data_IF_377480549743
#
_entry.id   IF_377480549743
#
_cell.length_a   1.000
_cell.length_b   1.000
_cell.length_c   1.000
_cell.angle_alpha   90.00
_cell.angle_beta   90.00
_cell.angle_gamma   90.00
#
_symmetry.space_group_name_H-M   'P 1'
#
loop_
_entity.id
_entity.type
_entity.pdbx_description
1 polymer ?
#
# COMPACT_ATOMS: atom_id res chain seq x y z
N UNK A 1 -0.86 -16.31 -0.92
CA UNK A 1 0.12 -15.68 -2.05
C UNK A 1 1.08 -14.79 -1.60
N UNK A 2 2.26 -14.97 -1.76
CA UNK A 2 3.47 -14.07 -1.88
C UNK A 2 2.85 -12.62 -2.81
N UNK A 3 2.89 -11.54 -2.12
CA UNK A 3 2.78 -10.10 -2.59
C UNK A 3 3.75 -9.23 -1.90
N UNK A 4 4.62 -8.43 -3.29
CA UNK A 4 5.47 -7.33 -2.41
C UNK A 4 4.72 -6.16 -2.36
N UNK A 5 5.69 -5.27 -1.63
CA UNK A 5 4.75 -3.94 -1.28
C UNK A 5 6.04 -3.33 -0.83
N UNK A 6 6.17 -1.98 -1.63
CA UNK A 6 7.36 -1.04 -1.84
C UNK A 6 6.33 0.33 -0.85
N UNK A 7 7.18 1.10 -0.70
CA UNK A 7 7.47 2.36 -0.43
C UNK A 7 8.45 3.56 -0.21
N UNK A 8 7.81 4.16 -0.98
CA UNK A 8 8.85 5.35 -1.34
C UNK A 8 7.86 7.20 -1.23
N UNK A 9 9.20 8.07 -1.50
CA UNK A 9 8.74 9.25 -1.32
C UNK A 9 8.89 9.38 0.50
N UNK A 10 9.29 9.09 1.55
CA UNK A 10 9.19 9.41 2.70
C UNK A 10 8.22 8.60 3.26
N UNK A 11 7.32 7.33 2.90
CA UNK A 11 6.43 6.60 3.45
C UNK A 11 7.11 5.20 4.17
N UNK A 12 8.18 4.88 3.80
CA UNK A 12 9.27 3.99 4.58
C UNK A 12 9.19 4.47 5.69
N UNK A 13 9.27 5.70 6.05
CA UNK A 13 9.20 6.19 7.78
C UNK A 13 8.23 5.52 8.58
N UNK A 14 7.07 5.62 7.74
CA UNK A 14 5.73 4.72 8.13
C UNK A 14 5.84 3.32 8.80
N UNK A 15 6.94 2.72 8.09
CA UNK A 15 6.92 1.47 8.00
C UNK A 15 8.48 0.79 9.01
N UNK A 16 8.79 1.55 9.63
CA UNK A 16 10.36 1.34 10.55
C UNK A 16 11.46 1.14 9.57
N UNK A 17 11.32 2.59 8.34
CA UNK A 17 12.05 2.70 7.58
C UNK A 17 12.73 1.37 6.56
N UNK A 18 11.44 0.71 6.52
CA UNK A 18 11.30 -0.36 5.56
C UNK A 18 11.16 -0.16 4.07
N UNK A 19 11.70 -0.25 3.20
CA UNK A 19 11.10 0.49 1.88
C UNK A 19 10.44 -0.70 1.20
N UNK A 20 10.31 -2.43 1.50
CA UNK A 20 9.39 -3.23 1.09
C UNK A 20 9.34 -4.35 1.78
N UNK A 21 8.18 -4.99 2.10
CA UNK A 21 7.77 -5.89 2.60
C UNK A 21 7.04 -6.70 1.90
N UNK A 22 7.51 -7.76 1.87
CA UNK A 22 6.93 -9.17 1.50
C UNK A 22 6.14 -10.15 2.52
N UNK A 23 4.80 -10.02 1.84
CA UNK A 23 3.63 -10.08 2.56
C UNK A 23 2.65 -11.84 2.14
N UNK A 24 2.52 -12.64 3.24
CA UNK A 24 1.80 -13.80 2.68
C UNK A 24 0.34 -12.99 2.63
N UNK A 25 -0.48 -13.07 1.85
CA UNK A 25 -1.87 -13.05 1.54
C UNK A 25 -2.71 -13.68 1.08
N UNK A 26 -3.98 -13.22 1.88
CA UNK A 26 -4.97 -15.01 1.16
C UNK A 26 -5.60 -15.29 0.01
N UNK A 27 -5.63 -16.46 -1.25
CA UNK A 27 -6.00 -16.13 -2.89
C UNK A 27 -7.64 -15.58 -2.62
N UNK A 28 -7.87 -14.61 -3.43
CA UNK A 28 -8.69 -13.48 -4.13
C UNK A 28 -8.85 -12.62 -2.97
N UNK A 29 -7.89 -12.09 -2.58
CA UNK A 29 -7.97 -11.18 -1.57
C UNK A 29 -7.97 -9.75 -2.28
N UNK A 30 -8.27 -8.90 -2.52
CA UNK A 30 -8.26 -7.48 -2.98
C UNK A 30 -7.13 -6.30 -2.60
N UNK A 31 -6.45 -5.27 -2.91
CA UNK A 31 -5.89 -4.18 -2.93
C UNK A 31 -6.50 -3.78 -0.68
N UNK A 32 -7.68 -3.40 -1.19
CA UNK A 32 -8.75 -3.30 0.12
C UNK A 32 -8.33 -3.98 1.60
N UNK A 33 -8.00 -5.47 1.23
CA UNK A 33 -8.05 -6.22 2.09
C UNK A 33 -6.31 -6.53 2.78
N UNK A 34 -5.30 -5.83 1.44
CA UNK A 34 -3.89 -5.59 1.82
C UNK A 34 -3.88 -4.47 2.51
N UNK A 35 -4.44 -3.38 2.17
CA UNK A 35 -4.10 -2.47 3.47
C UNK A 35 -4.79 -2.34 4.68
N UNK A 36 -5.79 -2.94 5.08
CA UNK A 36 -6.47 -3.90 6.12
C UNK A 36 -5.23 -4.66 6.89
N UNK A 37 -4.41 -5.35 6.44
CA UNK A 37 -3.11 -5.91 6.35
C UNK A 37 -2.29 -5.32 6.93
N UNK A 38 -2.00 -4.22 6.40
CA UNK A 38 -0.89 -3.08 6.62
C UNK A 38 -1.56 -2.56 7.60
N UNK A 39 -2.59 -1.57 7.68
CA UNK A 39 -3.26 -1.32 9.18
C UNK A 39 -3.33 -1.87 10.40
N UNK A 40 -3.54 -2.96 10.24
CA UNK A 40 -3.44 -3.89 11.58
C UNK A 40 -2.30 -4.76 11.74
N UNK A 41 -1.12 -4.58 11.29
CA UNK A 41 0.22 -5.42 11.01
C UNK A 41 1.10 -4.64 11.09
N UNK A 42 0.83 -3.12 10.87
CA UNK A 42 2.51 -2.39 10.84
C UNK A 42 2.42 -1.03 11.22
N UNK A 43 1.26 -0.63 11.26
CA UNK A 43 0.82 0.87 11.55
C UNK A 43 0.63 1.12 13.12
N UNK A 44 0.70 1.74 14.00
CA UNK A 44 0.09 2.64 14.79
C UNK A 44 -1.03 3.38 14.57
N UNK A 45 -1.72 4.42 15.62
CA UNK A 45 -2.72 5.19 15.16
C UNK A 45 -1.96 5.99 14.10
N UNK A 46 -0.84 6.67 14.98
CA UNK A 46 -0.49 7.98 14.02
C UNK A 46 -0.15 8.28 12.78
N UNK A 47 0.98 6.57 12.70
CA UNK A 47 1.21 6.31 11.55
C UNK A 47 -0.08 5.87 10.19
N UNK A 48 -1.35 5.29 10.92
CA UNK A 48 -2.32 4.84 10.12
C UNK A 48 -2.88 6.31 10.06
N UNK A 49 -2.68 7.21 10.81
CA UNK A 49 -3.65 8.46 10.27
C UNK A 49 -2.59 9.65 8.88
N UNK A 50 -1.41 9.30 8.78
CA UNK A 50 -0.51 9.59 7.51
C UNK A 50 -0.90 8.70 6.20
N UNK A 51 -1.25 7.45 6.62
CA UNK A 51 -1.12 6.85 5.85
C UNK A 51 -2.37 6.64 4.59
N UNK A 52 -3.67 6.08 5.41
CA UNK A 52 -5.01 6.22 5.06
C UNK A 52 -5.96 7.56 5.94
N UNK A 53 -6.71 7.97 4.97
CA UNK A 53 -7.98 8.54 5.35
C UNK A 53 -9.25 8.13 5.56
N UNK A 54 -10.20 8.59 6.59
CA UNK A 54 -11.69 7.64 6.16
C UNK A 54 -11.62 6.46 5.70
N UNK A 55 -10.54 5.52 5.96
CA UNK A 55 -10.34 3.69 5.62
C UNK A 55 -9.69 3.77 3.58
N UNK A 56 -9.33 4.50 3.69
CA UNK A 56 -9.03 4.71 2.30
C UNK A 56 -7.81 5.13 2.07
N UNK A 57 -6.48 4.87 0.97
CA UNK A 57 -5.59 5.65 0.56
C UNK A 57 -5.58 6.75 0.64
N UNK A 58 -4.75 7.55 1.42
CA UNK A 58 -4.58 9.07 2.21
C UNK A 58 -4.73 9.85 0.45
N UNK A 59 -5.20 11.09 -0.04
CA UNK A 59 -4.93 11.64 -1.15
C UNK A 59 -3.49 12.15 -1.05
N UNK A 60 -2.68 12.07 -1.62
CA UNK A 60 -1.00 12.25 -2.06
C UNK A 60 -0.45 11.46 -2.31
N UNK A 61 -0.84 10.07 -1.75
CA UNK A 61 0.07 8.95 -1.99
C UNK A 61 -0.52 8.02 -3.30
N UNK A 62 0.59 7.79 -4.50
CA UNK A 62 0.14 7.21 -5.54
C UNK A 62 0.43 5.75 -5.31
N UNK A 63 -0.54 4.89 -5.89
CA UNK A 63 -0.45 3.28 -5.79
C UNK A 63 -0.17 3.05 -7.20
N UNK A 64 0.69 2.19 -7.41
CA UNK A 64 1.06 1.32 -8.89
C UNK A 64 0.86 -0.15 -8.22
N UNK A 65 0.39 -1.09 -9.41
CA UNK A 65 0.35 -2.10 -9.56
C UNK A 65 1.14 -2.59 -10.16
N UNK A 66 2.27 -3.27 -10.60
CA UNK A 66 3.25 -3.78 -11.33
C UNK A 66 3.46 -2.79 -12.06
N UNK A 67 3.90 -1.35 -11.82
CA UNK A 67 4.00 -0.15 -12.58
C UNK A 67 2.99 0.02 -13.20
N UNK A 68 1.87 0.14 -13.39
CA UNK A 68 0.41 0.60 -13.85
C UNK A 68 -0.27 1.00 -12.78
N UNK A 69 -0.54 2.02 -12.78
CA UNK A 69 -1.75 2.89 -12.43
C UNK A 69 -3.06 2.25 -11.97
N UNK A 70 -3.05 2.18 -10.14
CA UNK A 70 -3.93 1.25 -9.84
C UNK A 70 -5.31 2.06 -10.38
N UNK A 71 -5.65 3.53 -10.94
CA UNK A 71 -7.20 3.88 -11.12
C UNK A 71 -7.73 3.28 -12.29
N UNK A 72 -6.62 2.39 -13.20
CA UNK A 72 -6.97 1.45 -14.84
C UNK A 72 -7.19 0.37 -14.22
N UNK A 73 -6.87 -0.36 -12.92
CA UNK A 73 -6.78 -1.54 -12.43
C UNK A 73 -7.92 -1.84 -11.63
N UNK A 74 -8.60 -1.28 -11.17
CA UNK A 74 -9.86 -1.02 -10.39
C UNK A 74 -9.49 -0.63 -8.84
N UNK A 75 -8.27 -0.22 -8.90
CA UNK A 75 -8.27 0.78 -7.29
C UNK A 75 -8.43 -0.42 -6.07
N UNK A 76 -8.91 -0.18 -4.86
CA UNK A 76 -9.53 -0.90 -3.69
C UNK A 76 -9.73 -2.46 -4.10
N UNK A 77 -10.74 -2.36 -5.48
CA UNK A 77 -11.39 -3.32 -6.02
C UNK A 77 -10.17 -4.66 -6.90
N UNK A 78 -9.22 -4.30 -7.51
CA UNK A 78 -8.18 -4.92 -7.90
C UNK A 78 -7.95 -6.05 -6.67
N UNK A 79 -8.18 -7.43 -7.89
CA UNK A 79 -7.88 -8.83 -7.17
C UNK A 79 -6.56 -8.95 -7.10
N UNK A 80 -5.89 -9.30 -5.86
CA UNK A 80 -4.29 -9.13 -6.10
C UNK A 80 -4.19 -10.64 -6.42
N UNK A 81 -2.75 -11.16 -7.57
CA UNK A 81 -2.26 -11.76 -8.15
C UNK A 81 -1.34 -12.37 -6.99
N UNK A 82 -0.67 -14.17 -7.32
CA UNK A 82 0.83 -14.07 -7.24
C UNK A 82 1.89 -12.99 -7.70
N UNK A 83 3.13 -12.84 -6.92
CA UNK A 83 4.07 -12.29 -7.25
C UNK A 83 3.50 -10.72 -7.59
N UNK A 84 2.44 -9.97 -7.51
CA UNK A 84 2.23 -8.75 -7.52
C UNK A 84 3.01 -7.95 -6.83
N UNK A 85 3.08 -6.67 -7.24
CA UNK A 85 3.88 -5.50 -6.64
C UNK A 85 3.17 -4.41 -6.80
N UNK A 86 3.16 -4.13 -5.29
CA UNK A 86 1.88 -3.23 -4.87
C UNK A 86 3.19 -1.81 -4.47
N UNK A 87 2.97 -0.52 -5.31
CA UNK A 87 4.13 0.54 -4.87
C UNK A 87 3.49 1.58 -4.26
N UNK A 88 3.29 2.03 -3.15
CA UNK A 88 3.02 3.20 -2.14
C UNK A 88 4.08 4.29 -2.55
N UNK A 89 3.73 5.48 -3.28
CA UNK A 89 4.66 6.90 -3.46
C UNK A 89 3.89 8.00 -2.82
N UNK A 90 4.61 8.71 -2.22
CA UNK A 90 3.97 9.53 -1.56
C UNK A 90 4.57 10.60 -2.63
N UNK A 91 3.50 11.60 -3.09
CA UNK A 91 3.25 12.71 -3.84
C UNK A 91 3.81 14.30 -3.36
N UNK A 92 3.27 14.08 -1.82
CA UNK A 92 3.54 15.32 -1.37
C UNK A 92 5.22 15.78 -0.62
N UNK A 93 5.82 15.17 -0.66
CA UNK A 93 7.40 15.53 -0.08
C UNK A 93 8.12 16.26 -1.19
N UNK A 94 7.38 16.80 -2.32
CA UNK A 94 8.64 17.60 -3.28
C UNK A 94 8.69 18.94 -2.84
N UNK A 95 9.77 19.47 -1.25
CA UNK A 95 10.73 20.11 -1.05
C UNK A 95 12.15 19.88 -0.71
#
# INVERSE_FOLDING_TARGET
MKVKVEFTGGLESLFNDQKELTLDIAEGSKISDLLLVLKNEYMDKDREELFLQDGIVRPGILVLINDADWELEGEENYELEPRDNVLFASTLHGG
#
